data_IF_760210120972
#
_entry.id   IF_760210120972
#
_cell.length_a   1.000
_cell.length_b   1.000
_cell.length_c   1.000
_cell.angle_alpha   90.00
_cell.angle_beta   90.00
_cell.angle_gamma   90.00
#
_symmetry.space_group_name_H-M   'P 1'
#
loop_
_entity.id
_entity.type
_entity.pdbx_description
1 polymer ?
#
# COMPACT_ATOMS: atom_id res chain seq x y z
N UNK A 1 -7.05 -9.85 25.61
CA UNK A 1 -7.58 -9.46 24.77
C UNK A 1 -8.77 -10.04 25.02
N UNK A 2 -10.08 -9.67 25.01
CA UNK A 2 -11.43 -9.87 24.74
C UNK A 2 -11.24 -10.09 23.01
N UNK A 3 -11.84 -11.45 22.16
CA UNK A 3 -12.19 -11.32 20.99
C UNK A 3 -12.20 -9.98 19.96
N UNK A 4 -12.92 -9.19 20.02
CA UNK A 4 -13.30 -8.24 19.45
C UNK A 4 -12.39 -6.79 19.35
N UNK A 5 -11.57 -6.76 20.95
CA UNK A 5 -10.51 -5.98 20.98
C UNK A 5 -9.41 -6.63 19.75
N UNK A 6 -9.11 -7.80 19.93
CA UNK A 6 -8.47 -8.29 18.78
C UNK A 6 -8.27 -7.88 17.27
N UNK A 7 -9.67 -8.25 16.53
CA UNK A 7 -10.39 -7.63 15.34
C UNK A 7 -10.35 -6.50 15.29
N UNK A 8 -10.72 -5.06 16.04
CA UNK A 8 -10.49 -3.91 16.20
C UNK A 8 -9.20 -3.38 15.73
N UNK A 9 -8.33 -4.10 16.76
CA UNK A 9 -6.56 -3.67 16.32
C UNK A 9 -6.29 -4.07 15.53
N UNK A 10 -6.43 -5.21 14.60
CA UNK A 10 -5.85 -5.65 13.47
C UNK A 10 -6.37 -4.68 12.51
N UNK A 11 -7.86 -4.00 12.18
CA UNK A 11 -8.70 -3.16 11.74
C UNK A 11 -7.59 -1.87 11.44
N UNK A 12 -7.21 -1.44 12.52
CA UNK A 12 -6.56 -0.10 12.80
C UNK A 12 -5.13 -0.10 12.47
N UNK A 13 -4.59 -1.22 12.78
CA UNK A 13 -3.35 -1.68 11.78
C UNK A 13 -2.96 -1.55 10.45
N UNK A 14 -4.24 -2.74 9.89
CA UNK A 14 -4.40 -2.78 8.52
C UNK A 14 -5.06 -1.63 7.74
N UNK A 15 -5.92 -0.89 8.34
CA UNK A 15 -6.08 0.74 7.81
C UNK A 15 -5.13 1.63 7.79
N UNK A 16 -4.01 1.93 8.79
CA UNK A 16 -3.07 2.53 8.68
C UNK A 16 -1.84 1.96 7.67
N UNK A 17 -1.41 0.30 7.20
CA UNK A 17 -0.58 0.29 6.43
C UNK A 17 -1.61 0.31 5.02
N UNK A 18 -2.65 0.62 4.86
CA UNK A 18 -3.10 0.48 3.89
C UNK A 18 -3.44 2.15 3.47
N UNK A 19 -3.89 2.63 4.21
CA UNK A 19 -3.75 3.95 3.95
C UNK A 19 -2.33 4.93 3.59
N UNK A 20 -1.12 4.60 4.22
CA UNK A 20 0.49 4.71 3.75
C UNK A 20 0.25 4.87 2.55
N UNK A 21 1.21 5.52 1.50
CA UNK A 21 1.56 5.37 0.27
C UNK A 21 2.46 4.27 0.09
N UNK A 22 2.35 3.85 -1.21
CA UNK A 22 3.25 2.85 -1.55
C UNK A 22 2.55 2.33 -3.24
N UNK A 23 2.88 1.12 -3.45
CA UNK A 23 2.80 0.97 -5.12
C UNK A 23 1.35 0.23 -5.59
N UNK A 24 0.66 -0.30 -4.61
CA UNK A 24 -0.72 -0.44 -4.68
C UNK A 24 -1.63 0.97 -5.03
N UNK A 25 -1.29 2.12 -4.19
CA UNK A 25 -1.91 3.00 -3.81
C UNK A 25 -1.57 4.16 -5.67
N UNK A 26 -0.06 4.42 -5.52
CA UNK A 26 0.25 4.66 -6.59
C UNK A 26 -0.49 4.09 -8.21
N UNK A 27 -0.53 2.42 -8.30
CA UNK A 27 -1.08 2.03 -9.53
C UNK A 27 -2.65 2.29 -9.38
N UNK A 28 -3.31 2.16 -8.36
CA UNK A 28 -4.57 3.05 -8.36
C UNK A 28 -4.92 4.28 -8.47
N UNK A 29 -4.09 5.47 -7.94
CA UNK A 29 -3.97 6.73 -8.11
C UNK A 29 -3.54 6.82 -10.36
N UNK A 30 -2.87 6.23 -10.50
CA UNK A 30 -2.22 6.49 -11.54
C UNK A 30 -3.55 6.47 -12.79
N UNK A 31 -4.12 5.37 -12.46
CA UNK A 31 -5.32 4.55 -13.46
C UNK A 31 -6.65 5.20 -13.51
N UNK A 32 -6.41 5.66 -12.17
CA UNK A 32 -8.09 6.53 -11.73
C UNK A 32 -7.93 7.86 -12.41
N UNK A 33 -6.23 8.48 -12.78
CA UNK A 33 -6.17 9.75 -13.41
C UNK A 33 -6.35 9.55 -14.62
N UNK A 34 -5.86 8.82 -15.23
CA UNK A 34 -5.49 8.31 -16.85
C UNK A 34 -6.87 7.74 -17.20
N UNK A 35 -7.61 6.65 -16.97
CA UNK A 35 -8.55 5.71 -17.32
C UNK A 35 -9.79 6.04 -16.48
N UNK A 36 -10.21 7.12 -15.88
CA UNK A 36 -11.05 7.67 -14.93
C UNK A 36 -11.42 6.56 -14.15
N UNK A 37 -12.80 6.50 -13.12
CA UNK A 37 -13.15 5.50 -12.59
C UNK A 37 -13.51 3.79 -12.94
N UNK A 38 -13.44 4.08 -13.97
CA UNK A 38 -13.46 2.25 -14.76
C UNK A 38 -12.14 1.63 -14.48
N UNK A 39 -11.56 2.21 -14.63
CA UNK A 39 -9.65 1.96 -14.62
C UNK A 39 -9.20 1.86 -13.20
N UNK A 40 -9.76 2.83 -12.64
CA UNK A 40 -9.38 2.88 -11.29
C UNK A 40 -9.81 1.59 -10.32
N UNK A 41 -11.34 0.88 -10.65
CA UNK A 41 -12.04 0.70 -9.82
C UNK A 41 -11.45 -1.07 -10.83
N UNK A 42 -11.11 -1.29 -11.70
CA UNK A 42 -10.09 -2.11 -12.27
C UNK A 42 -9.22 -2.28 -11.62
N UNK A 43 -8.41 -1.39 -11.29
CA UNK A 43 -6.61 -1.95 -10.35
C UNK A 43 -6.96 -1.59 -9.08
N UNK A 44 -8.22 -1.34 -8.48
CA UNK A 44 -8.26 -1.81 -6.76
C UNK A 44 -8.65 -3.09 -7.11
N UNK A 45 -9.86 -3.81 -7.73
CA UNK A 45 -10.40 -5.26 -8.08
C UNK A 45 -9.34 -6.13 -8.13
N UNK A 46 -8.20 -6.08 -9.27
CA UNK A 46 -6.94 -6.69 -8.99
C UNK A 46 -6.24 -6.43 -8.27
N UNK A 47 -5.78 -5.44 -7.31
CA UNK A 47 -5.14 -5.68 -5.93
C UNK A 47 -6.12 -6.67 -4.53
N UNK A 48 -7.30 -6.18 -4.94
CA UNK A 48 -7.75 -7.30 -3.79
C UNK A 48 -7.40 -9.12 -4.11
N UNK A 49 -7.64 -9.09 -5.70
CA UNK A 49 -7.27 -10.65 -5.81
C UNK A 49 -5.81 -10.96 -5.33
N UNK A 50 -4.80 -9.79 -5.46
CA UNK A 50 -3.35 -10.36 -5.21
C UNK A 50 -3.47 -10.08 -3.85
N UNK A 51 -3.86 -9.87 -3.07
CA UNK A 51 -4.40 -9.88 -1.62
C UNK A 51 -4.99 -10.97 -0.98
N UNK A 52 -5.99 -11.48 -2.29
CA UNK A 52 -6.52 -13.24 -1.88
C UNK A 52 -5.57 -14.13 -1.86
N UNK A 53 -4.31 -13.57 -3.09
CA UNK A 53 -2.70 -14.56 -3.11
C UNK A 53 -2.03 -14.48 -1.96
N UNK A 54 -1.54 -13.06 -1.28
CA UNK A 54 -1.08 -13.10 -0.16
C UNK A 54 -1.37 -13.88 1.00
N UNK A 55 -2.75 -13.55 1.38
CA UNK A 55 -3.95 -14.04 2.54
C UNK A 55 -3.36 -15.61 2.35
N UNK A 56 -3.37 -16.52 1.25
CA UNK A 56 -3.65 -18.05 0.73
C UNK A 56 -1.79 -18.30 1.19
N UNK A 57 -0.90 -17.68 0.69
CA UNK A 57 0.42 -17.72 1.22
C UNK A 57 0.78 -17.26 2.68
N UNK A 58 0.35 -16.30 3.20
CA UNK A 58 0.15 -15.88 4.56
C UNK A 58 -0.35 -17.02 5.40
N UNK A 59 -1.73 -17.33 5.11
CA UNK A 59 -2.03 -18.72 5.93
C UNK A 59 -1.92 -19.96 5.87
N UNK A 60 -1.47 -20.64 4.62
CA UNK A 60 -0.66 -21.53 4.06
C UNK A 60 0.87 -22.34 5.22
N UNK A 61 1.72 -20.54 4.61
CA UNK A 61 2.87 -20.74 4.95
C UNK A 61 3.17 -20.30 6.77
N UNK A 62 2.38 -19.74 7.21
CA UNK A 62 2.35 -19.89 8.66
C UNK A 62 1.87 -20.94 9.71
N UNK A 63 1.14 -22.08 8.69
CA UNK A 63 0.71 -23.27 9.29
C UNK A 63 1.89 -24.51 9.22
N UNK A 64 2.45 -24.11 8.21
CA UNK A 64 4.00 -24.94 7.78
C UNK A 64 5.08 -24.78 8.70
N UNK A 65 5.28 -23.29 8.34
CA UNK A 65 6.35 -22.83 9.13
C UNK A 65 6.58 -23.03 10.75
N UNK A 66 4.99 -22.75 11.51
CA UNK A 66 4.81 -23.05 13.02
C UNK A 66 5.44 -24.51 13.39
N UNK A 67 4.64 -25.26 12.24
CA UNK A 67 4.86 -26.63 12.63
C UNK A 67 6.35 -27.03 12.38
N UNK A 68 6.92 -26.69 11.42
CA UNK A 68 8.55 -27.45 11.12
C UNK A 68 9.32 -26.51 11.12
N UNK A 69 9.36 -25.00 11.23
CA UNK A 69 10.88 -24.83 11.33
C UNK A 69 10.82 -23.45 12.18
N UNK A 70 10.53 -22.88 13.52
CA UNK A 70 10.54 -22.36 14.28
C UNK A 70 11.52 -21.04 13.93
N UNK A 71 12.97 -21.34 13.89
CA UNK A 71 13.64 -20.78 13.79
C UNK A 71 13.54 -19.74 12.28
N UNK A 72 12.92 -20.35 11.21
CA UNK A 72 12.87 -19.62 10.21
C UNK A 72 11.87 -18.37 10.63
N UNK A 73 10.78 -18.57 11.04
CA UNK A 73 10.37 -17.44 11.58
C UNK A 73 10.95 -16.37 11.91
N UNK A 74 12.09 -16.14 12.80
CA UNK A 74 12.51 -15.75 13.41
C UNK A 74 13.74 -14.42 12.47
N UNK A 75 14.20 -15.73 11.44
CA UNK A 75 14.84 -14.79 10.10
C UNK A 75 13.63 -14.28 8.75
N UNK A 76 12.68 -14.59 8.98
CA UNK A 76 11.55 -13.44 7.84
C UNK A 76 11.08 -12.66 8.64
N UNK A 77 10.73 -12.48 10.01
CA UNK A 77 10.93 -11.31 10.89
C UNK A 77 12.09 -10.28 11.02
N UNK A 78 13.31 -10.69 10.89
CA UNK A 78 14.32 -10.09 10.54
C UNK A 78 14.69 -9.57 9.33
N UNK A 79 14.23 -10.26 8.33
CA UNK A 79 14.69 -10.24 6.83
C UNK A 79 13.61 -8.79 6.47
N UNK A 80 12.07 -9.03 7.06
CA UNK A 80 10.99 -7.76 7.19
C UNK A 80 11.38 -6.30 8.01
N UNK A 81 12.18 -6.81 8.83
CA UNK A 81 12.85 -5.56 9.38
C UNK A 81 14.00 -5.02 8.95
N UNK A 82 14.98 -5.53 8.31
CA UNK A 82 15.74 -5.16 6.92
C UNK A 82 15.00 -4.19 5.70
N UNK A 83 13.77 -4.81 5.40
CA UNK A 83 13.41 -4.43 4.04
C UNK A 83 12.29 -3.04 4.61
N UNK A 84 11.84 -3.34 5.69
CA UNK A 84 11.05 -1.93 6.08
C UNK A 84 12.18 -0.66 6.18
N UNK A 85 13.45 -0.91 6.68
CA UNK A 85 13.76 -0.34 6.93
C UNK A 85 15.07 0.13 5.77
N UNK A 86 15.33 -0.34 4.73
CA UNK A 86 15.10 -0.76 3.33
C UNK A 86 14.15 0.43 2.17
N UNK A 87 13.04 -0.09 2.83
CA UNK A 87 12.12 0.74 1.99
C UNK A 87 11.55 2.39 2.31
N UNK A 88 11.84 2.24 3.97
CA UNK A 88 12.10 3.60 4.67
C UNK A 88 13.27 4.42 3.93
N UNK A 89 14.38 4.05 3.40
CA UNK A 89 15.46 4.52 3.11
C UNK A 89 14.99 4.76 1.54
N UNK A 90 14.71 3.81 0.53
CA UNK A 90 14.26 4.40 -0.35
C UNK A 90 13.00 5.80 -1.09
N UNK A 91 12.23 5.38 -0.13
CA UNK A 91 11.19 6.79 -0.05
C UNK A 91 12.00 7.82 0.15
N UNK A 92 12.85 7.91 1.05
CA UNK A 92 14.44 9.35 1.54
C UNK A 92 14.56 9.35 0.36
N UNK A 93 15.39 8.18 -0.51
CA UNK A 93 15.97 9.13 -1.34
C UNK A 93 15.28 9.27 -3.33
N UNK A 94 13.74 8.71 -3.27
CA UNK A 94 12.95 8.92 -4.11
C UNK A 94 12.42 10.41 -4.40
N UNK A 95 13.38 10.98 -5.35
CA UNK A 95 12.27 12.57 -5.51
C UNK A 95 11.80 12.23 -7.03
N UNK A 96 11.64 11.46 -7.38
CA UNK A 96 10.79 11.13 -8.39
C UNK A 96 9.35 10.40 -7.97
N UNK A 97 8.24 11.65 -7.62
CA UNK A 97 6.94 11.00 -7.44
C UNK A 97 6.20 12.23 -8.23
N UNK A 98 5.53 11.68 -9.44
CA UNK A 98 4.50 12.13 -10.43
C UNK A 98 4.94 13.19 -11.40
N UNK A 99 5.73 12.55 -12.25
CA UNK A 99 5.61 12.80 -13.99
C UNK A 99 4.54 11.44 -14.42
N UNK A 100 3.15 12.18 -15.14
CA UNK A 100 2.31 11.70 -15.70
C UNK A 100 3.42 11.46 -16.41
N UNK A 101 3.80 10.06 -17.58
CA UNK A 101 3.93 10.01 -19.24
C UNK A 101 2.99 10.46 -19.97
N UNK A 102 2.87 11.94 -20.63
CA UNK A 102 1.65 11.99 -21.33
C UNK A 102 1.33 11.52 -22.27
N UNK A 103 1.86 10.28 -22.80
CA UNK A 103 1.60 9.27 -24.03
C UNK A 103 1.17 7.97 -23.24
N UNK A 104 0.74 7.55 -22.49
CA UNK A 104 -0.24 6.37 -21.93
C UNK A 104 -1.47 6.41 -22.45
N UNK A 105 -1.62 5.18 -23.31
CA UNK A 105 -3.08 5.11 -23.83
C UNK A 105 -3.72 4.32 -22.82
N UNK A 106 -5.04 4.99 -22.65
CA UNK A 106 -6.09 4.28 -22.20
C UNK A 106 -6.35 2.66 -22.43
N UNK A 107 -5.58 1.78 -20.94
CA UNK A 107 -5.94 0.50 -21.02
C UNK A 107 -6.91 -0.13 -21.25
N UNK A 108 -7.10 -1.54 -21.46
CA UNK A 108 -8.86 -2.12 -21.31
C UNK A 108 -8.99 -2.70 -19.67
N UNK A 109 -9.54 -2.49 -18.78
CA UNK A 109 -10.34 -3.15 -17.59
C UNK A 109 -9.46 -3.98 -17.36
N UNK A 110 -9.47 -4.76 -18.33
CA UNK A 110 -8.86 -6.51 -18.02
C UNK A 110 -7.57 -7.08 -17.97
N UNK A 111 -7.08 -5.86 -18.48
CA UNK A 111 -5.34 -5.45 -18.75
C UNK A 111 -4.83 -4.90 -17.11
N UNK A 112 -5.84 -3.56 -16.85
CA UNK A 112 -5.11 -2.88 -15.49
C UNK A 112 -5.62 -3.70 -14.38
N UNK A 113 -6.50 -4.38 -14.44
CA UNK A 113 -6.78 -5.42 -13.37
C UNK A 113 -5.39 -6.71 -13.34
N UNK A 114 -5.05 -7.44 -14.23
CA UNK A 114 -3.92 -8.43 -14.53
C UNK A 114 -2.80 -7.63 -13.88
N UNK A 115 -2.49 -6.40 -14.49
CA UNK A 115 -1.31 -5.60 -14.06
C UNK A 115 -1.18 -4.88 -12.67
N UNK A 116 -2.68 -4.59 -12.05
CA UNK A 116 -2.67 -4.21 -10.76
C UNK A 116 -2.67 -5.19 -9.74
N UNK A 117 -2.77 -6.74 -10.05
CA UNK A 117 -2.91 -7.93 -9.17
C UNK A 117 -0.95 -8.47 -9.25
N UNK A 118 -0.32 -7.90 -10.33
CA UNK A 118 0.80 -8.30 -10.58
C UNK A 118 1.69 -6.67 -9.82
N UNK A 119 0.75 -5.95 -9.98
CA UNK A 119 1.57 -5.00 -8.86
C UNK A 119 1.47 -5.17 -6.98
N UNK A 120 0.19 -5.63 -6.68
CA UNK A 120 0.26 -6.28 -5.53
C UNK A 120 1.12 -7.73 -5.12
N UNK A 121 0.91 -8.42 -5.85
CA UNK A 121 1.82 -9.32 -5.82
C UNK A 121 3.43 -8.96 -5.62
N UNK A 122 3.99 -8.22 -6.28
CA UNK A 122 5.31 -7.74 -6.32
C UNK A 122 5.66 -6.85 -4.87
N UNK A 123 4.10 -6.69 -4.76
CA UNK A 123 4.36 -5.17 -3.54
C UNK A 123 4.74 -5.75 -2.13
N UNK A 124 6.24 -5.62 -1.78
CA UNK A 124 6.86 -6.01 -0.14
C UNK A 124 6.43 -5.68 0.93
N UNK A 125 5.80 -4.83 0.93
CA UNK A 125 4.82 -4.50 2.13
C UNK A 125 3.46 -5.29 2.64
N UNK A 126 2.75 -6.31 1.55
CA UNK A 126 1.93 -7.34 1.69
C UNK A 126 2.56 -8.41 2.34
N UNK A 127 3.97 -8.88 1.43
CA UNK A 127 4.49 -10.17 2.50
C UNK A 127 4.95 -9.97 3.93
N UNK A 128 5.33 -8.52 4.05
CA UNK A 128 5.86 -7.98 5.37
C UNK A 128 4.73 -8.11 6.25
N UNK A 129 4.04 -7.54 5.85
CA UNK A 129 2.37 -7.51 6.99
C UNK A 129 2.24 -8.79 6.99
N UNK A 130 2.25 -9.97 5.76
CA UNK A 130 1.36 -11.17 6.16
C UNK A 130 2.30 -12.26 6.95
N UNK A 131 4.02 -11.60 7.12
CA UNK A 131 4.94 -12.83 7.57
C UNK A 131 4.97 -12.24 9.00
N UNK A 132 4.89 -10.61 9.04
CA UNK A 132 5.34 -10.34 10.53
C UNK A 132 4.29 -9.88 11.46
N UNK A 133 2.80 -9.37 10.73
CA UNK A 133 1.86 -8.90 11.44
C UNK A 133 0.48 -10.03 11.70
N UNK A 134 0.69 -10.59 10.15
CA UNK A 134 -1.41 -11.50 10.23
C UNK A 134 -0.82 -12.54 11.60
N UNK A 135 0.04 -13.13 11.35
CA UNK A 135 0.11 -14.19 12.19
C UNK A 135 0.17 -14.18 13.98
N UNK A 136 0.18 -12.32 13.89
CA UNK A 136 0.06 -12.27 15.50
C UNK A 136 -0.90 -12.06 15.81
N UNK A 137 -2.50 -11.95 14.97
CA UNK A 137 -3.51 -12.08 15.17
C UNK A 137 -4.50 -13.51 15.30
N UNK A 138 -3.97 -14.61 14.85
CA UNK A 138 -4.05 -15.89 15.12
C UNK A 138 -3.60 -16.26 16.47
N UNK A 139 -4.81 -16.43 16.93
CA UNK A 139 -5.05 -17.28 18.22
C UNK A 139 -5.11 -18.74 18.16
N UNK A 140 -3.59 -19.86 18.52
CA UNK A 140 -3.92 -21.18 18.48
C UNK A 140 -4.76 -21.54 19.75
N UNK A 141 -5.44 -22.53 19.42
CA UNK A 141 -6.83 -23.10 20.59
C UNK A 141 -7.98 -22.02 20.51
N UNK A 142 -8.06 -21.13 19.97
CA UNK A 142 -9.69 -20.28 19.57
C UNK A 142 -10.16 -20.54 18.94
N UNK A 143 -10.08 -22.22 17.95
CA UNK A 143 -10.87 -22.60 16.42
C UNK A 143 -10.07 -22.64 15.74
N UNK A 144 -10.70 -23.03 14.49
CA UNK A 144 -9.73 -23.30 13.29
C UNK A 144 -8.96 -21.92 12.60
N UNK A 145 -7.83 -22.07 12.64
CA UNK A 145 -7.16 -21.05 11.74
C UNK A 145 -7.10 -20.53 10.59
N UNK A 146 -7.78 -21.60 9.57
CA UNK A 146 -8.39 -21.44 8.47
C UNK A 146 -9.57 -19.97 8.72
N UNK A 147 -10.53 -20.23 9.54
CA UNK A 147 -11.42 -19.76 9.74
C UNK A 147 -11.20 -17.90 10.09
N UNK A 148 -10.04 -18.01 11.36
CA UNK A 148 -9.75 -17.04 11.54
C UNK A 148 -8.48 -16.14 10.45
N UNK A 149 -8.02 -16.54 9.34
CA UNK A 149 -7.40 -16.59 8.43
C UNK A 149 -8.55 -15.77 7.17
N UNK A 150 -9.65 -16.28 7.25
CA UNK A 150 -10.59 -15.94 6.79
C UNK A 150 -11.51 -14.58 6.73
N UNK A 151 -11.78 -14.50 8.23
CA UNK A 151 -12.01 -13.20 9.42
C UNK A 151 -11.28 -12.29 9.13
N UNK A 152 -9.52 -12.14 9.21
CA UNK A 152 -9.23 -11.18 9.12
C UNK A 152 -8.40 -11.10 7.55
N UNK A 153 -8.48 -12.03 6.54
CA UNK A 153 -8.48 -11.87 5.01
C UNK A 153 -9.58 -10.68 4.97
N UNK A 154 -11.22 -10.99 5.21
CA UNK A 154 -12.04 -10.06 4.63
C UNK A 154 -12.16 -8.99 5.37
N UNK A 155 -11.20 -8.62 6.80
CA UNK A 155 -11.01 -7.36 6.76
C UNK A 155 -10.17 -6.44 5.91
N UNK A 156 -8.98 -7.00 5.39
CA UNK A 156 -8.19 -6.36 5.33
C UNK A 156 -8.76 -6.23 3.25
N UNK A 157 -9.72 -7.24 2.85
CA UNK A 157 -9.69 -6.94 1.55
C UNK A 157 -11.07 -5.83 1.52
N UNK A 158 -11.73 -6.05 2.68
CA UNK A 158 -12.97 -4.45 2.85
C UNK A 158 -12.27 -3.06 3.07
N UNK A 159 -11.16 -3.10 3.77
CA UNK A 159 -10.38 -2.51 4.01
C UNK A 159 -9.35 -1.67 2.55
N UNK A 160 -8.60 -2.80 2.05
CA UNK A 160 -8.43 -2.05 0.68
C UNK A 160 -9.36 -1.36 -0.30
N UNK A 161 -10.35 -2.07 0.10
CA UNK A 161 -12.00 -1.66 -1.11
C UNK A 161 -12.34 -0.26 -1.04
N UNK A 162 -12.23 -0.21 0.54
CA UNK A 162 -12.67 1.01 0.90
C UNK A 162 -11.71 1.97 0.65
N UNK A 163 -10.48 2.32 1.54
CA UNK A 163 -9.08 3.14 1.23
C UNK A 163 -9.25 3.38 -0.60
N UNK A 164 -8.96 2.51 -1.09
CA UNK A 164 -8.47 2.72 -2.21
C UNK A 164 -9.47 2.66 -3.08
N UNK A 165 -10.39 2.15 -3.26
CA UNK A 165 -11.84 2.76 -3.72
C UNK A 165 -11.86 4.36 -3.61
N UNK A 166 -12.07 4.47 -2.78
CA UNK A 166 -12.63 6.00 -2.29
C UNK A 166 -11.56 6.63 -2.94
N UNK A 167 -9.96 6.40 -2.53
CA UNK A 167 -9.30 7.05 -3.68
C UNK A 167 -9.05 7.11 -5.01
N UNK A 168 -9.76 5.84 -5.57
CA UNK A 168 -9.93 6.15 -6.85
C UNK A 168 -10.47 6.44 -7.74
N UNK A 169 -12.33 6.79 -6.69
CA UNK A 169 -13.71 7.68 -6.75
C UNK A 169 -12.85 9.45 -6.72
N UNK A 170 -12.04 9.42 -5.76
CA UNK A 170 -11.08 10.91 -5.52
C UNK A 170 -10.41 11.58 -6.60
N UNK A 171 -9.20 10.36 -7.27
CA UNK A 171 -8.81 10.99 -8.48
C UNK A 171 -9.18 10.74 -9.86
N UNK A 172 -9.78 10.37 -9.74
CA UNK A 172 -10.77 10.28 -10.93
C UNK A 172 -12.01 11.38 -11.12
N UNK A 173 -12.56 11.98 -10.32
CA UNK A 173 -13.09 13.26 -9.94
C UNK A 173 -11.99 14.34 -10.17
N UNK A 174 -10.97 14.54 -9.23
CA UNK A 174 -9.76 15.38 -9.09
C UNK A 174 -9.57 15.84 -11.07
N UNK A 175 -9.09 14.60 -11.82
CA UNK A 175 -9.02 14.67 -12.58
C UNK A 175 -9.59 15.66 -13.86
N UNK A 176 -10.94 15.04 -13.71
CA UNK A 176 -12.18 15.88 -14.17
C UNK A 176 -11.96 17.69 -14.14
N UNK A 177 -12.16 17.64 -12.30
CA UNK A 177 -11.85 18.96 -11.73
C UNK A 177 -10.73 19.85 -12.29
N UNK A 178 -9.42 19.10 -12.68
CA UNK A 178 -8.33 20.00 -13.16
C UNK A 178 -8.11 19.96 -14.72
N UNK A 179 -9.06 19.24 -15.26
CA UNK A 179 -9.41 19.05 -16.35
C UNK A 179 -10.51 20.22 -17.03
N UNK A 180 -11.33 20.67 -16.40
CA UNK A 180 -11.97 21.61 -15.70
C UNK A 180 -11.45 23.43 -15.57
N UNK A 181 -10.33 23.01 -14.40
CA UNK A 181 -9.50 24.16 -13.93
C UNK A 181 -8.00 24.38 -14.14
N UNK A 182 -7.53 24.15 -15.13
CA UNK A 182 -6.04 24.36 -15.54
C UNK A 182 -4.85 25.25 -14.49
N UNK A 183 -6.08 26.27 -14.28
CA UNK A 183 -5.18 27.08 -12.91
C UNK A 183 -4.75 26.52 -11.77
N UNK A 184 -5.78 25.69 -11.31
CA UNK A 184 -5.86 25.55 -10.03
C UNK A 184 -5.10 24.30 -9.90
N UNK A 185 -4.76 23.70 -10.95
CA UNK A 185 -3.53 22.56 -11.19
C UNK A 185 -2.76 23.23 -11.27
N UNK A 186 -2.48 24.19 -12.31
CA UNK A 186 -1.18 24.66 -11.71
C UNK A 186 -0.92 25.45 -10.30
N UNK A 187 -1.34 25.64 -10.16
CA UNK A 187 -1.41 26.59 -9.06
C UNK A 187 -1.01 25.28 -7.78
N UNK A 188 -1.67 24.26 -7.72
CA UNK A 188 -1.24 23.33 -6.51
C UNK A 188 0.00 22.59 -7.01
N UNK A 189 0.45 22.20 -8.37
CA UNK A 189 1.59 22.14 -8.25
C UNK A 189 2.51 22.96 -7.92
N UNK A 190 2.29 24.28 -8.33
CA UNK A 190 3.26 25.14 -7.97
C UNK A 190 3.29 25.25 -6.32
N UNK A 191 2.12 25.13 -5.90
CA UNK A 191 2.50 25.09 -3.91
C UNK A 191 3.15 23.80 -3.84
N UNK A 192 3.01 22.81 -4.19
CA UNK A 192 3.56 21.50 -3.59
C UNK A 192 5.29 21.30 -4.25
N UNK A 193 5.59 22.20 -5.70
CA UNK A 193 6.51 22.22 -6.01
C UNK A 193 7.61 23.74 -4.80
N UNK A 194 7.10 24.29 -4.43
CA UNK A 194 7.44 25.69 -2.92
C UNK A 194 7.64 24.87 -2.02
N UNK A 195 7.02 23.83 -1.58
CA UNK A 195 6.72 23.30 -0.24
C UNK A 195 8.20 22.18 -0.52
N UNK A 196 8.14 21.53 -1.37
CA UNK A 196 9.69 20.86 -1.32
C UNK A 196 11.03 21.36 -1.56
N UNK A 197 11.04 22.79 -2.62
CA UNK A 197 11.53 23.37 -2.49
C UNK A 197 12.52 24.03 -0.74
N UNK A 198 11.45 24.30 -0.40
CA UNK A 198 11.62 24.91 1.46
C UNK A 198 12.36 23.74 2.31
N UNK A 199 11.30 22.55 2.00
CA UNK A 199 11.92 21.67 2.76
C UNK A 199 13.54 21.30 2.71
N UNK A 200 13.47 21.37 1.33
CA UNK A 200 14.92 20.92 0.55
C UNK A 200 16.18 21.93 1.41
N UNK A 201 15.84 23.49 1.13
CA UNK A 201 16.63 25.03 1.53
C UNK A 201 16.76 24.61 2.83
N UNK A 202 15.97 24.12 3.36
CA UNK A 202 15.44 24.37 5.35
C UNK A 202 16.73 23.00 5.74
N UNK A 203 16.47 21.65 5.02
CA UNK A 203 17.28 20.50 5.21
C UNK A 203 19.06 20.95 4.93
N UNK A 204 19.07 21.44 3.75
CA UNK A 204 20.53 21.98 3.54
C UNK A 204 21.42 22.86 4.57
N UNK A 205 20.28 23.89 5.06
CA UNK A 205 20.34 24.82 6.06
C UNK A 205 20.83 23.96 7.49
N UNK A 206 20.25 22.93 7.25
CA UNK A 206 20.55 22.40 9.08
C UNK A 206 21.33 21.18 9.08
N UNK A 207 22.03 20.79 7.65
CA UNK A 207 23.22 19.85 7.30
C UNK A 207 24.02 21.24 7.31
N UNK A 208 24.14 22.22 6.75
CA UNK A 208 25.14 23.15 6.68
C UNK A 208 25.85 23.77 8.17
N UNK A 209 24.79 23.64 9.41
CA UNK A 209 24.77 24.11 10.52
C UNK A 209 25.25 22.72 11.59
N UNK A 210 25.27 21.52 10.87
CA UNK A 210 25.57 20.26 11.76
C UNK A 210 26.95 19.89 11.07
N UNK A 211 27.44 20.55 9.84
CA UNK A 211 28.97 20.08 9.59
C UNK A 211 29.70 21.14 10.12
N UNK A 212 29.43 21.69 11.13
CA UNK A 212 30.47 22.80 11.45
C UNK A 212 30.55 22.93 13.47
N UNK A 213 29.98 21.66 13.32
CA UNK A 213 29.75 21.17 14.84
C UNK A 213 31.01 20.53 15.35
#
# INVERSE_FOLDING_TARGET
MNQAANLWLYFAVVFGIIALPGLDMAFVMANSMLGGRRAGMAAVAGIIAGGFCHLLMGALGAAVVLQLWPQLFQYMLLGGAIYIAWMGYTFLRSSAVFTPDAAREVLAPTVIFRRAMLTSLLNPKAYIFMLAIFPQFLKPGQGPLWLQSGVLGAITAATQAAVYGALALAASQATLWFARNPAAAAWTARAIGLLLLLTAVLSAAQAWKAGLA
#
